data_IF_930511924287
#
_entry.id   IF_930511924287
#
_cell.length_a   1.000
_cell.length_b   1.000
_cell.length_c   1.000
_cell.angle_alpha   90.00
_cell.angle_beta   90.00
_cell.angle_gamma   90.00
#
_symmetry.space_group_name_H-M   'P 1'
#
loop_
_entity.id
_entity.type
_entity.pdbx_description
1 polymer ?
#
# COMPACT_ATOMS: atom_id res chain seq x y z
N UNK A 1 -8.02 6.83 -1.74
CA UNK A 1 -8.99 5.90 -1.65
C UNK A 1 -8.28 4.69 -1.99
N UNK A 2 -8.24 3.44 -0.93
CA UNK A 2 -6.98 2.24 -1.81
C UNK A 2 -8.36 1.04 -1.22
N UNK A 3 -9.17 1.29 -1.11
CA UNK A 3 -9.56 -0.13 -0.53
C UNK A 3 -9.02 -0.55 0.96
N UNK A 4 -8.62 -1.95 1.04
CA UNK A 4 -8.34 -2.33 2.56
C UNK A 4 -6.65 -2.92 2.12
N UNK A 5 -5.81 -1.75 1.08
CA UNK A 5 -4.57 -1.66 0.92
C UNK A 5 -3.43 -1.35 2.49
N UNK A 6 -3.96 -0.37 3.04
CA UNK A 6 -3.20 0.08 4.32
C UNK A 6 -3.98 -1.01 5.49
N UNK A 7 -4.81 -1.44 5.55
CA UNK A 7 -5.52 -2.11 6.37
C UNK A 7 -5.01 -3.34 6.68
N UNK A 8 -4.48 -4.00 5.16
CA UNK A 8 -4.17 -5.59 5.35
C UNK A 8 -2.38 -5.17 5.39
N UNK A 9 -1.49 -4.40 4.93
CA UNK A 9 -0.25 -4.15 5.38
C UNK A 9 -0.39 -3.92 6.58
N UNK A 10 -1.06 -2.97 7.40
CA UNK A 10 -0.67 -2.69 8.70
C UNK A 10 -1.15 -4.01 9.89
N UNK A 11 -2.30 -4.68 9.62
CA UNK A 11 -2.67 -6.10 10.09
C UNK A 11 -1.60 -7.21 10.23
N UNK A 12 -0.86 -7.70 8.98
CA UNK A 12 0.07 -8.70 8.65
C UNK A 12 0.85 -7.62 8.98
N UNK A 13 1.67 -6.44 8.64
CA UNK A 13 2.75 -6.32 9.99
C UNK A 13 2.35 -6.73 11.19
N UNK A 14 2.00 -6.10 11.84
CA UNK A 14 1.62 -6.96 13.36
C UNK A 14 1.50 -7.77 13.92
N UNK A 15 1.29 -8.95 12.79
CA UNK A 15 1.58 -10.41 13.35
C UNK A 15 2.71 -10.56 13.09
N UNK A 16 3.44 -10.05 11.75
CA UNK A 16 4.84 -10.40 11.53
C UNK A 16 5.09 -9.80 12.73
N UNK A 17 5.21 -8.92 13.46
CA UNK A 17 6.18 -8.29 14.57
C UNK A 17 5.63 -9.38 15.93
N UNK A 18 4.41 -9.62 15.72
CA UNK A 18 3.86 -10.56 17.09
C UNK A 18 4.73 -12.06 16.82
N UNK A 19 4.77 -12.58 15.60
CA UNK A 19 5.67 -13.68 15.22
C UNK A 19 7.33 -13.35 16.03
N UNK A 20 7.98 -12.43 14.96
CA UNK A 20 9.11 -12.10 14.81
C UNK A 20 10.06 -11.73 16.56
N UNK A 21 9.40 -11.30 17.04
CA UNK A 21 10.21 -9.53 18.25
C UNK A 21 9.99 -10.34 19.56
N UNK A 22 8.44 -11.15 19.74
CA UNK A 22 8.08 -12.14 21.14
C UNK A 22 7.84 -10.44 22.37
N UNK A 23 8.65 -9.34 21.95
CA UNK A 23 9.08 -8.33 22.90
C UNK A 23 8.64 -6.97 22.29
N UNK A 24 8.21 -6.17 22.83
CA UNK A 24 8.19 -4.85 22.71
C UNK A 24 9.00 -3.89 22.45
N UNK A 25 10.40 -4.77 21.83
CA UNK A 25 11.49 -4.05 21.57
C UNK A 25 11.64 -4.01 19.62
N UNK A 26 10.79 -2.45 19.56
CA UNK A 26 10.87 -2.69 17.85
C UNK A 26 10.30 -0.76 17.76
N UNK A 27 11.34 -0.53 16.72
CA UNK A 27 10.58 0.70 16.32
C UNK A 27 10.23 1.11 14.84
N UNK A 28 8.86 1.56 14.78
CA UNK A 28 8.40 1.77 13.34
C UNK A 28 8.95 3.08 12.52
N UNK A 29 9.57 3.13 11.71
CA UNK A 29 9.65 4.00 10.58
C UNK A 29 8.60 4.18 9.58
N UNK A 30 7.74 5.00 9.60
CA UNK A 30 6.92 5.14 8.54
C UNK A 30 7.06 5.44 7.20
N UNK A 31 7.12 5.16 6.58
CA UNK A 31 6.56 6.10 4.93
C UNK A 31 5.08 5.92 4.60
N UNK A 32 4.65 7.33 4.46
CA UNK A 32 3.04 7.58 4.39
C UNK A 32 2.41 7.91 5.85
N UNK A 33 1.68 9.00 6.27
CA UNK A 33 0.69 8.91 7.05
C UNK A 33 -0.35 8.07 7.89
N UNK A 34 -0.73 7.51 6.95
CA UNK A 34 -1.52 6.06 7.61
C UNK A 34 -1.38 5.51 8.36
N UNK A 35 0.26 4.68 8.06
CA UNK A 35 0.88 4.27 8.76
C UNK A 35 1.48 4.83 10.30
N UNK A 36 1.78 6.00 10.20
CA UNK A 36 2.87 6.88 11.29
C UNK A 36 1.21 6.86 11.93
N UNK A 37 0.26 7.51 11.44
CA UNK A 37 -1.19 7.92 12.49
C UNK A 37 -1.31 6.87 12.98
N UNK A 38 -1.38 5.33 12.62
CA UNK A 38 -2.16 4.31 13.08
C UNK A 38 -1.27 4.18 14.33
N UNK A 39 0.37 3.53 14.69
CA UNK A 39 0.36 3.63 15.60
C UNK A 39 0.99 4.15 16.22
N UNK A 40 1.47 5.75 16.17
CA UNK A 40 1.27 7.00 17.29
C UNK A 40 -0.23 6.91 17.99
N UNK A 41 -1.43 6.78 17.55
CA UNK A 41 -2.21 6.46 18.05
C UNK A 41 -2.38 5.55 19.26
N UNK A 42 -1.77 4.27 19.26
CA UNK A 42 -1.66 2.96 19.99
C UNK A 42 -0.70 3.19 20.99
N UNK A 43 0.65 4.56 20.38
CA UNK A 43 1.48 4.72 21.67
C UNK A 43 2.69 3.91 21.51
N UNK A 44 2.82 3.40 19.85
CA UNK A 44 4.02 2.96 19.58
C UNK A 44 5.38 4.09 19.26
N UNK A 45 6.59 3.84 19.49
CA UNK A 45 7.13 4.31 19.10
C UNK A 45 7.64 4.18 17.36
N UNK A 46 7.13 5.87 17.16
CA UNK A 46 7.68 5.97 15.39
C UNK A 46 8.53 6.82 15.17
N UNK A 47 9.86 6.45 15.05
CA UNK A 47 11.24 6.62 15.21
C UNK A 47 11.38 7.83 13.61
N UNK A 48 10.92 7.57 12.80
CA UNK A 48 10.97 8.30 11.55
C UNK A 48 9.80 8.37 11.32
N UNK A 49 9.44 9.16 10.25
CA UNK A 49 8.00 9.38 9.46
C UNK A 49 8.05 10.49 8.17
N UNK A 50 8.28 9.65 7.01
CA UNK A 50 7.78 10.99 5.28
C UNK A 50 6.55 10.20 5.00
N UNK A 51 6.04 11.58 4.90
CA UNK A 51 4.75 11.94 4.23
C UNK A 51 4.75 12.03 2.38
N UNK A 52 5.90 12.82 2.37
CA UNK A 52 5.79 13.20 1.21
C UNK A 52 6.02 12.26 -0.20
N UNK A 53 5.70 10.74 -0.40
CA UNK A 53 6.24 10.16 -1.13
C UNK A 53 5.61 10.57 -2.28
N UNK A 54 5.91 11.14 -3.66
CA UNK A 54 5.26 11.03 -4.83
C UNK A 54 4.43 10.13 -5.65
N UNK A 55 3.60 9.92 -6.17
CA UNK A 55 2.64 8.74 -7.08
C UNK A 55 3.69 8.00 -7.72
N UNK A 56 4.89 8.92 -8.63
CA UNK A 56 5.97 8.33 -9.10
C UNK A 56 7.25 8.55 -8.68
N UNK A 57 7.52 7.62 -7.55
CA UNK A 57 8.73 8.48 -6.59
C UNK A 57 10.06 7.86 -7.45
N UNK A 58 10.95 8.96 -7.01
CA UNK A 58 11.80 9.13 -7.63
C UNK A 58 12.98 8.87 -6.93
N UNK A 59 14.13 8.10 -7.49
CA UNK A 59 15.15 7.74 -7.13
C UNK A 59 16.24 9.01 -5.79
N UNK A 60 15.91 9.97 -6.00
CA UNK A 60 16.54 11.22 -5.23
C UNK A 60 15.35 11.49 -4.01
N UNK A 61 14.28 10.57 -4.37
CA UNK A 61 13.23 11.27 -3.03
C UNK A 61 13.31 10.24 -1.86
N UNK A 62 13.75 9.41 -2.78
CA UNK A 62 13.60 7.92 -1.88
C UNK A 62 15.05 7.74 -1.23
N UNK A 63 16.42 8.13 -1.82
CA UNK A 63 17.54 8.30 -1.20
C UNK A 63 17.50 9.18 0.05
N UNK A 64 16.81 10.15 0.30
CA UNK A 64 16.66 10.82 1.62
C UNK A 64 16.15 9.96 2.31
N UNK A 65 14.98 9.24 2.32
CA UNK A 65 14.41 7.75 3.24
C UNK A 65 15.65 6.99 3.57
N UNK A 66 16.30 6.57 2.69
CA UNK A 66 17.75 5.46 2.87
C UNK A 66 18.68 5.92 3.29
N UNK A 67 19.09 7.13 3.38
CA UNK A 67 20.16 7.80 3.83
C UNK A 67 19.79 7.95 5.27
N UNK A 68 18.57 8.25 5.75
CA UNK A 68 18.02 8.80 7.26
C UNK A 68 18.40 6.92 7.69
N UNK A 69 17.74 5.92 7.28
CA UNK A 69 17.25 4.58 7.94
C UNK A 69 18.83 3.78 8.12
N UNK A 70 19.88 4.22 6.92
CA UNK A 70 20.92 3.75 7.18
C UNK A 70 21.99 4.52 7.97
N UNK A 71 21.74 5.78 8.49
CA UNK A 71 22.53 6.95 9.55
C UNK A 71 21.97 6.12 11.01
N UNK A 72 21.12 5.84 10.91
CA UNK A 72 20.25 4.95 12.24
C UNK A 72 20.74 4.01 12.90
N UNK A 73 20.99 2.84 11.60
CA UNK A 73 21.73 1.77 11.77
C UNK A 73 22.79 2.13 12.45
N UNK A 74 23.83 2.46 11.66
CA UNK A 74 25.01 3.18 11.75
C UNK A 74 25.57 3.47 13.20
N UNK A 75 24.63 4.20 13.68
CA UNK A 75 24.72 4.63 14.78
C UNK A 75 23.86 3.57 16.53
N UNK A 76 23.84 2.53 15.41
CA UNK A 76 23.22 1.59 16.71
C UNK A 76 21.58 2.02 17.27
N UNK A 77 20.22 2.40 16.76
CA UNK A 77 19.71 2.46 17.11
C UNK A 77 18.45 1.15 16.62
N UNK A 78 19.06 0.73 15.44
CA UNK A 78 18.30 -0.77 15.26
C UNK A 78 19.40 -1.61 15.03
N UNK A 79 19.25 -3.02 14.92
CA UNK A 79 20.44 -3.94 14.66
C UNK A 79 19.80 -4.92 13.18
N UNK A 80 18.42 -4.69 13.15
CA UNK A 80 17.66 -5.47 12.03
C UNK A 80 16.52 -4.48 11.55
N UNK A 81 16.63 -4.31 9.90
CA UNK A 81 15.42 -3.83 9.11
C UNK A 81 15.12 -4.49 8.45
N UNK A 82 13.35 -4.64 8.98
CA UNK A 82 12.59 -5.20 7.53
C UNK A 82 11.76 -4.04 7.13
N UNK A 83 11.81 -4.55 5.87
CA UNK A 83 10.38 -3.47 4.96
C UNK A 83 9.50 -4.25 4.74
N UNK A 84 8.42 -4.05 5.56
CA UNK A 84 6.75 -4.19 5.11
C UNK A 84 5.81 -3.76 4.41
N UNK A 85 5.59 -4.39 3.33
CA UNK A 85 4.85 -3.72 2.09
C UNK A 85 4.22 -4.78 1.46
N UNK A 86 2.93 -4.28 0.34
CA UNK A 86 2.27 -5.26 -0.20
C UNK A 86 3.01 -5.42 -1.88
N UNK A 87 3.54 -6.33 -1.98
CA UNK A 87 4.20 -6.82 -3.28
C UNK A 87 3.38 -6.89 -4.55
N UNK A 88 3.43 -6.25 -5.47
CA UNK A 88 2.67 -6.47 -6.89
C UNK A 88 2.60 -7.92 -7.57
N UNK A 89 1.92 -8.37 -7.24
CA UNK A 89 1.52 -9.31 -8.19
C UNK A 89 0.95 -9.52 -9.52
N UNK A 90 -0.42 -8.97 -9.49
CA UNK A 90 -0.95 -8.85 -10.64
C UNK A 90 -2.04 -7.45 -10.14
N UNK A 91 -2.95 -6.82 -10.97
CA UNK A 91 -4.02 -5.89 -10.90
C UNK A 91 -4.79 -6.13 -10.04
N UNK A 92 -5.15 -7.78 -10.02
CA UNK A 92 -5.90 -8.32 -8.77
C UNK A 92 -5.64 -8.86 -7.46
N UNK A 93 -4.02 -9.21 -7.29
CA UNK A 93 -3.66 -9.75 -6.14
C UNK A 93 -2.43 -8.89 -6.09
N UNK A 94 -2.27 -8.57 -4.88
CA UNK A 94 -1.14 -8.27 -4.05
C UNK A 94 -0.89 -9.32 -2.67
N UNK A 95 0.15 -9.26 -2.54
CA UNK A 95 0.65 -10.62 -1.23
C UNK A 95 1.83 -9.33 -0.20
N UNK A 96 1.37 -9.54 0.76
CA UNK A 96 2.16 -9.38 1.94
C UNK A 96 3.55 -9.97 2.01
N UNK A 97 4.71 -8.96 1.77
CA UNK A 97 6.15 -9.22 2.04
C UNK A 97 6.66 -8.58 3.24
N UNK A 98 7.90 -9.07 3.78
CA UNK A 98 8.21 -8.68 5.51
C UNK A 98 9.76 -9.13 4.52
N UNK A 99 10.34 -7.78 3.86
CA UNK A 99 11.53 -8.22 3.90
C UNK A 99 12.93 -7.92 4.83
N UNK A 100 13.74 -8.81 4.47
CA UNK A 100 14.96 -8.20 5.72
C UNK A 100 16.12 -7.39 4.52
N UNK A 101 16.04 -6.10 5.20
CA UNK A 101 17.41 -5.04 4.40
C UNK A 101 18.14 -4.60 5.04
N UNK A 102 18.51 -4.64 6.28
CA UNK A 102 19.73 -5.08 7.07
C UNK A 102 19.47 -5.95 8.08
N UNK A 103 20.59 -6.66 8.52
CA UNK A 103 22.01 -6.65 7.94
C UNK A 103 21.29 -7.65 6.48
N UNK A 104 22.70 -7.35 5.74
CA UNK A 104 22.58 -7.86 4.11
C UNK A 104 23.16 -9.09 4.31
N UNK A 105 22.44 -10.67 4.74
CA UNK A 105 22.84 -12.06 4.82
C UNK A 105 22.76 -12.50 3.61
N UNK A 106 23.27 -13.69 3.88
CA UNK A 106 22.96 -14.85 2.91
C UNK A 106 21.85 -15.62 1.99
N UNK A 107 21.27 -15.59 3.47
CA UNK A 107 19.37 -15.37 3.65
C UNK A 107 18.84 -14.48 2.45
N UNK A 108 19.00 -12.95 3.15
CA UNK A 108 18.37 -12.23 2.32
C UNK A 108 18.69 -11.84 0.96
N UNK A 109 20.17 -12.06 0.77
CA UNK A 109 20.38 -12.75 -1.12
C UNK A 109 19.85 -13.26 -1.41
N UNK A 110 19.53 -14.38 -0.97
CA UNK A 110 18.52 -15.76 -1.71
C UNK A 110 17.56 -15.37 -1.72
N UNK A 111 16.59 -14.92 -0.76
CA UNK A 111 15.25 -14.61 -0.67
C UNK A 111 14.91 -13.79 -1.58
N UNK A 112 16.16 -12.84 -2.50
CA UNK A 112 15.46 -12.38 -3.48
C UNK A 112 15.64 -13.28 -5.06
N UNK A 113 16.66 -13.89 -4.94
CA UNK A 113 16.55 -14.80 -6.41
C UNK A 113 15.02 -15.57 -6.28
N UNK A 114 14.38 -14.99 -7.30
CA UNK A 114 13.42 -15.44 -7.54
C UNK A 114 13.75 -16.96 -7.89
N UNK A 115 12.67 -18.33 -7.41
CA UNK A 115 12.57 -19.61 -7.51
C UNK A 115 12.46 -19.79 -8.71
N UNK A 116 12.35 -18.95 -9.77
CA UNK A 116 12.12 -19.51 -11.43
C UNK A 116 13.40 -19.24 -12.25
N UNK A 117 14.27 -18.42 -11.62
CA UNK A 117 15.29 -18.00 -12.28
C UNK A 117 16.69 -19.05 -11.58
N UNK A 118 17.08 -20.30 -12.32
CA UNK A 118 18.32 -21.05 -12.00
C UNK A 118 19.40 -19.70 -12.46
N UNK A 119 19.97 -18.68 -11.80
CA UNK A 119 20.59 -17.69 -11.65
C UNK A 119 22.27 -19.47 -11.90
N UNK A 120 22.99 -20.22 -12.67
CA UNK A 120 24.33 -20.55 -12.34
C UNK A 120 24.86 -19.54 -11.77
N UNK A 121 25.37 -19.53 -10.45
CA UNK A 121 26.49 -18.64 -9.84
C UNK A 121 27.66 -18.85 -10.92
N UNK A 122 27.60 -17.60 -11.23
CA UNK A 122 28.28 -16.99 -12.41
C UNK A 122 29.84 -16.51 -11.60
N UNK A 123 30.51 -17.51 -11.35
CA UNK A 123 31.75 -17.22 -10.36
C UNK A 123 32.75 -16.79 -11.76
N UNK A 124 32.50 -15.54 -11.65
CA UNK A 124 33.33 -14.59 -12.69
C UNK A 124 34.59 -14.07 -11.33
N UNK A 125 35.77 -14.28 -11.87
CA UNK A 125 36.97 -13.53 -11.14
C UNK A 125 36.98 -12.25 -11.52
N UNK A 126 36.80 -11.11 -10.37
CA UNK A 126 36.91 -9.78 -10.40
C UNK A 126 38.13 -9.19 -10.13
N UNK A 127 38.91 -8.50 -10.87
CA UNK A 127 40.16 -7.65 -10.44
C UNK A 127 39.06 -6.36 -9.88
N UNK A 128 39.64 -6.59 -8.74
CA UNK A 128 39.18 -5.14 -7.66
C UNK A 128 40.08 -3.98 -7.42
N UNK A 129 39.61 -2.62 -7.88
CA UNK A 129 40.87 -1.97 -7.80
C UNK A 129 40.03 -0.36 -6.60
N UNK A 130 40.17 -0.30 -5.40
CA UNK A 130 41.47 -0.09 -4.86
C UNK A 130 41.69 -1.11 -4.09
N UNK A 131 40.58 -1.69 -3.45
CA UNK A 131 40.77 -3.12 -2.83
C UNK A 131 39.05 -3.68 -2.62
N UNK A 132 39.10 -4.90 -2.22
CA UNK A 132 37.78 -5.16 -2.57
C UNK A 132 36.86 -4.52 -0.89
N UNK A 133 37.66 -4.31 0.01
CA UNK A 133 36.73 -3.79 1.33
C UNK A 133 36.76 -2.26 0.97
N UNK A 134 37.13 -1.43 0.13
CA UNK A 134 36.53 -0.31 -0.40
C UNK A 134 35.42 -0.68 -1.37
N UNK A 135 35.73 -1.27 -1.95
CA UNK A 135 34.82 -0.99 -2.88
C UNK A 135 33.33 -1.97 -2.48
N UNK A 136 33.63 -2.87 -1.51
CA UNK A 136 32.34 -3.20 -0.72
C UNK A 136 31.96 -2.39 0.27
N UNK A 137 32.78 -0.77 0.57
CA UNK A 137 32.04 -0.14 1.44
C UNK A 137 31.51 1.07 0.52
N UNK A 138 31.43 1.11 -0.78
CA UNK A 138 30.72 2.00 -1.40
C UNK A 138 29.35 1.03 -2.09
N UNK A 139 29.65 -0.28 -2.23
CA UNK A 139 28.53 -0.72 -3.69
C UNK A 139 27.09 -1.75 -1.87
N UNK A 140 28.14 -1.95 -0.99
CA UNK A 140 26.61 -1.95 0.14
C UNK A 140 25.49 -0.99 -0.23
N UNK A 141 26.31 0.28 0.70
CA UNK A 141 24.63 1.43 0.75
C UNK A 141 23.81 1.67 -0.22
N UNK A 142 25.06 0.89 -1.71
CA UNK A 142 24.22 1.52 -3.17
C UNK A 142 23.02 0.48 -3.64
N UNK A 143 23.42 -0.84 -2.69
CA UNK A 143 22.46 -2.14 -2.95
C UNK A 143 21.67 -1.94 -2.14
N UNK A 144 21.81 -1.62 -0.67
CA UNK A 144 20.63 -1.04 0.40
C UNK A 144 19.50 -0.16 -0.63
N UNK A 145 20.20 1.07 -0.89
CA UNK A 145 19.39 1.87 -1.62
C UNK A 145 18.84 1.84 -2.50
N UNK A 146 18.77 0.74 -3.60
CA UNK A 146 18.44 0.12 -4.87
C UNK A 146 17.07 -1.02 -4.11
N UNK A 147 17.53 -1.42 -2.93
CA UNK A 147 16.09 -2.33 -2.29
C UNK A 147 15.32 -1.83 -1.65
N UNK A 148 15.51 -0.79 -1.03
CA UNK A 148 14.30 0.32 -0.51
C UNK A 148 13.43 0.85 -1.46
N UNK A 149 14.07 0.93 -2.61
CA UNK A 149 13.96 2.30 -3.47
C UNK A 149 12.80 0.74 -4.48
N UNK A 150 13.36 -0.38 -4.25
CA UNK A 150 12.27 -1.28 -5.31
C UNK A 150 11.00 -1.77 -4.62
N UNK A 151 11.39 -1.48 -3.37
CA UNK A 151 10.11 -1.83 -2.14
C UNK A 151 9.14 -0.82 -2.12
N UNK A 152 9.71 0.72 -2.09
CA UNK A 152 8.81 1.84 -2.73
C UNK A 152 8.32 1.72 -3.78
N UNK A 153 8.33 1.05 -4.82
CA UNK A 153 7.66 1.42 -5.82
C UNK A 153 7.13 0.17 -6.32
N UNK A 154 7.09 -0.65 -5.89
CA UNK A 154 6.50 -1.99 -5.88
C UNK A 154 5.22 -1.87 -4.65
N UNK A 155 5.18 -1.19 -3.76
CA UNK A 155 4.56 -0.72 -2.77
C UNK A 155 3.34 0.17 -3.38
N UNK A 156 4.17 1.68 -4.01
CA UNK A 156 3.39 1.90 -5.13
C UNK A 156 2.28 1.93 -5.92
N UNK A 157 2.91 0.58 -6.84
CA UNK A 157 2.29 -0.17 -7.70
C UNK A 157 1.05 -0.83 -7.23
N UNK A 158 1.38 -2.08 -6.17
CA UNK A 158 0.45 -2.16 -5.45
C UNK A 158 -0.71 -1.25 -4.87
N UNK A 159 -0.55 -0.10 -4.75
CA UNK A 159 -1.12 0.95 -3.86
C UNK A 159 -2.20 1.71 -5.01
N UNK A 160 -1.71 1.46 -6.24
CA UNK A 160 -2.47 2.02 -7.21
C UNK A 160 -3.40 0.90 -8.00
N UNK A 161 -3.21 -0.33 -7.67
CA UNK A 161 -3.61 -1.15 -8.71
C UNK A 161 -4.97 -1.34 -7.50
N UNK A 162 -5.28 -1.44 -6.20
CA UNK A 162 -6.10 -1.60 -5.08
C UNK A 162 -6.54 -0.16 -5.31
N UNK A 163 -6.38 1.10 -5.14
CA UNK A 163 -6.73 2.61 -5.71
C UNK A 163 -7.91 2.11 -7.19
N UNK A 164 -6.95 1.76 -8.28
CA UNK A 164 -8.36 1.48 -9.05
C UNK A 164 -9.20 0.29 -8.98
N UNK A 165 -9.02 -0.71 -8.38
CA UNK A 165 -10.09 -1.87 -8.02
C UNK A 165 -11.06 -1.46 -6.90
N UNK A 166 -10.92 -0.69 -6.00
CA UNK A 166 -11.37 0.31 -5.28
C UNK A 166 -12.49 1.07 -5.51
N UNK A 167 -11.45 1.93 -6.61
CA UNK A 167 -12.41 2.89 -7.48
C UNK A 167 -13.97 2.06 -8.36
N UNK A 168 -12.89 1.23 -8.80
CA UNK A 168 -14.42 0.29 -10.00
C UNK A 168 -15.39 -0.23 -9.50
N UNK A 169 -14.77 -0.97 -7.85
CA UNK A 169 -16.27 -0.99 -7.37
C UNK A 169 -17.48 -0.54 -6.62
N UNK A 170 -16.48 1.15 -6.70
CA UNK A 170 -17.42 2.07 -6.46
C UNK A 170 -18.40 2.91 -7.20
N UNK A 171 -17.78 3.05 -8.13
CA UNK A 171 -18.73 3.01 -9.50
C UNK A 171 -19.61 2.04 -9.83
N UNK A 172 -19.81 0.80 -10.04
CA UNK A 172 -20.71 -0.39 -10.24
C UNK A 172 -21.13 -0.07 -9.01
N UNK A 173 -21.15 -0.06 -7.66
CA UNK A 173 -22.09 0.07 -6.64
C UNK A 173 -23.25 1.44 -7.52
N UNK A 174 -22.57 2.48 -7.15
CA UNK A 174 -23.34 3.66 -7.74
C UNK A 174 -24.28 3.46 -9.10
N UNK A 175 -23.96 2.77 -10.02
CA UNK A 175 -24.70 2.07 -10.88
C UNK A 175 -25.93 1.29 -10.85
N UNK A 176 -25.08 0.49 -9.92
CA UNK A 176 -26.58 -0.45 -9.43
C UNK A 176 -28.30 0.59 -8.48
N UNK A 177 -27.27 2.00 -7.57
CA UNK A 177 -27.56 2.18 -6.59
C UNK A 177 -28.99 3.20 -7.82
N UNK A 178 -28.08 3.71 -8.70
CA UNK A 178 -28.67 4.54 -9.61
C UNK A 178 -29.92 3.69 -10.43
N UNK A 179 -29.30 2.92 -10.73
CA UNK A 179 -30.44 1.87 -11.23
C UNK A 179 -32.09 1.58 -10.64
N UNK A 180 -31.86 1.36 -8.84
CA UNK A 180 -32.68 1.13 -7.75
C UNK A 180 -33.65 2.32 -7.96
N UNK A 181 -32.72 3.46 -7.97
CA UNK A 181 -33.63 5.03 -7.76
C UNK A 181 -34.39 5.58 -9.40
N UNK A 182 -33.86 5.13 -10.10
CA UNK A 182 -34.76 5.16 -10.98
C UNK A 182 -35.85 4.63 -11.26
N UNK A 183 -35.98 3.20 -10.93
CA UNK A 183 -37.38 2.66 -11.03
C UNK A 183 -38.22 2.97 -9.74
N UNK A 184 -37.36 3.51 -8.40
CA UNK A 184 -38.33 4.13 -7.60
C UNK A 184 -39.11 5.77 -7.99
N UNK A 185 -38.00 6.54 -8.79
CA UNK A 185 -38.67 7.33 -9.06
C UNK A 185 -39.90 7.70 -10.66
N UNK A 186 -39.60 6.27 -11.16
CA UNK A 186 -40.75 5.90 -12.15
C UNK A 186 -41.88 5.43 -11.69
N UNK A 187 -41.77 4.48 -10.96
CA UNK A 187 -42.97 4.50 -10.01
C UNK A 187 -43.49 5.78 -9.65
N UNK A 188 -42.92 6.93 -8.13
CA UNK A 188 -43.75 7.32 -7.62
C UNK A 188 -44.35 8.44 -9.03
N UNK A 189 -43.80 8.85 -10.11
CA UNK A 189 -43.95 9.75 -10.63
C UNK A 189 -45.12 8.85 -11.59
N UNK A 190 -45.56 7.80 -11.34
CA UNK A 190 -46.72 6.98 -12.74
C UNK A 190 -48.39 7.36 -11.18
N UNK A 191 -47.80 6.92 -10.03
CA UNK A 191 -48.96 7.02 -8.88
C UNK A 191 -49.09 8.74 -8.46
N UNK A 192 -48.13 9.88 -8.60
CA UNK A 192 -48.30 11.25 -8.69
C UNK A 192 -49.48 11.87 -9.56
N UNK A 193 -48.78 11.19 -11.29
CA UNK A 193 -49.90 10.80 -12.34
C UNK A 193 -51.15 10.76 -12.05
N UNK A 194 -51.20 9.08 -11.21
CA UNK A 194 -52.24 9.10 -11.68
C UNK A 194 -53.24 9.54 -10.09
N UNK A 195 -52.69 10.00 -8.99
CA UNK A 195 -53.56 11.14 -8.25
C UNK A 195 -53.92 11.87 -8.51
N UNK A 196 -53.14 13.06 -9.62
CA UNK A 196 -53.79 14.18 -10.37
C UNK A 196 -54.66 13.71 -11.05
N UNK A 197 -54.60 12.79 -11.87
CA UNK A 197 -56.07 12.27 -12.59
C UNK A 197 -57.33 11.78 -12.11
N UNK A 198 -57.00 11.73 -10.92
CA UNK A 198 -58.29 10.94 -10.15
C UNK A 198 -58.85 12.47 -9.49
N UNK A 199 -57.88 12.87 -9.02
CA UNK A 199 -58.39 14.31 -8.50
C UNK A 199 -59.19 15.16 -9.23
N UNK A 200 -58.98 15.06 -10.86
CA UNK A 200 -59.49 16.03 -11.63
C UNK A 200 -60.80 15.20 -12.23
N UNK A 201 -60.85 13.67 -12.12
CA UNK A 201 -61.89 13.30 -12.39
C UNK A 201 -62.75 13.33 -11.44
N UNK A 202 -62.85 13.35 -10.00
CA UNK A 202 -63.11 13.00 -8.94
C UNK A 202 -64.09 14.57 -8.99
N UNK A 203 -63.08 15.68 -9.06
CA UNK A 203 -63.86 16.88 -8.92
C UNK A 203 -64.78 16.91 -9.63
N UNK A 204 -64.15 17.46 -11.26
CA UNK A 204 -65.59 16.82 -12.29
C UNK A 204 -66.48 16.75 -11.84
N UNK A 205 -66.89 15.03 -11.67
CA UNK A 205 -68.16 14.28 -11.52
C UNK A 205 -68.67 14.72 -10.33
N UNK A 206 -68.00 15.47 -8.85
CA UNK A 206 -68.76 16.36 -7.95
C UNK A 206 -69.80 17.38 -8.71
N UNK A 207 -69.15 17.80 -9.50
CA UNK A 207 -69.40 19.33 -9.94
C UNK A 207 -71.26 19.14 -10.72
N UNK A 208 -70.99 17.66 -11.06
CA UNK A 208 -71.76 17.35 -12.02
C UNK A 208 -73.10 16.92 -10.64
N UNK A 209 -73.26 16.27 -9.73
CA UNK A 209 -73.75 15.99 -9.10
C UNK A 209 -74.57 17.30 -8.00
N UNK A 210 -74.14 18.46 -8.47
CA UNK A 210 -74.99 19.61 -7.56
C UNK A 210 -75.85 20.31 -8.48
#
# INVERSE_FOLDING_TARGET
MVGSYNSNVIRETNQFIENHSGSNDYQILAVGGTGSDFYRKRGTNVAYEYRGVSDVPTFNEVRQIVKMVTTMYNKGEFDELYVCYEHFVNRLISRFRAEKMLPIDDEAIQSQASQDIKVKPMTAEYDVEPSEKEVLNVVLPQYSESLVYGAILDAKTSEHASSSTAMKSASDNADDLISSLELQYNRARQAAITTEITEITGGQEALSQQ
#
